data_IF_105910316679
#
_entry.id   IF_105910316679
#
_cell.length_a   1.000
_cell.length_b   1.000
_cell.length_c   1.000
_cell.angle_alpha   90.00
_cell.angle_beta   90.00
_cell.angle_gamma   90.00
#
_symmetry.space_group_name_H-M   'P 1'
#
loop_
_entity.id
_entity.type
_entity.pdbx_description
1 polymer ?
#
# COMPACT_ATOMS: atom_id res chain seq x y z
N UNK A 1 6.89 -21.86 5.55
CA UNK A 1 7.34 -20.03 4.84
C UNK A 1 6.75 -19.79 5.81
N UNK A 2 7.31 -18.33 5.74
CA UNK A 2 7.19 -17.04 6.78
C UNK A 2 6.18 -16.33 5.98
N UNK A 3 5.20 -16.34 7.02
CA UNK A 3 3.74 -15.86 6.50
C UNK A 3 3.83 -13.45 6.57
N UNK A 4 3.70 -13.68 5.63
CA UNK A 4 3.77 -11.62 5.57
C UNK A 4 2.86 -11.25 5.21
N UNK A 5 2.20 -9.92 5.81
CA UNK A 5 0.62 -9.68 5.55
C UNK A 5 0.44 -7.95 4.89
N UNK A 6 0.49 -7.72 3.93
CA UNK A 6 0.23 -6.37 4.02
C UNK A 6 -1.26 -6.05 3.59
N UNK A 7 -1.26 -4.56 4.00
CA UNK A 7 -2.67 -4.13 3.80
C UNK A 7 -2.18 -2.86 2.95
N UNK A 8 -3.35 -2.87 1.99
CA UNK A 8 -3.16 -1.30 1.25
C UNK A 8 -4.32 -0.75 1.23
N UNK A 9 -4.59 0.68 0.89
CA UNK A 9 -5.26 1.74 0.35
C UNK A 9 -5.02 2.83 -0.23
N UNK A 10 -6.06 3.47 -0.92
CA UNK A 10 -5.51 4.93 -1.87
C UNK A 10 -5.96 5.61 -1.32
N UNK A 11 -5.06 7.07 -1.70
CA UNK A 11 -5.63 8.32 -1.55
C UNK A 11 -5.65 9.20 -2.97
N UNK A 12 -6.34 10.03 -3.12
CA UNK A 12 -6.45 10.79 -4.38
C UNK A 12 -7.34 10.43 -5.47
N UNK A 13 -7.21 10.80 -6.82
CA UNK A 13 -8.39 10.25 -8.36
C UNK A 13 -7.34 9.99 -9.18
N UNK A 14 -7.18 9.01 -9.18
CA UNK A 14 -6.40 9.18 -10.58
C UNK A 14 -6.75 9.10 -12.03
N UNK A 15 -6.90 10.51 -12.43
CA UNK A 15 -7.16 11.44 -13.51
C UNK A 15 -6.41 12.59 -13.77
N UNK A 16 -6.39 12.74 -14.68
CA UNK A 16 -5.65 14.28 -15.39
C UNK A 16 -5.94 15.40 -14.71
N UNK A 17 -7.34 15.79 -14.09
CA UNK A 17 -7.57 16.99 -13.29
C UNK A 17 -6.85 17.10 -11.81
N UNK A 18 -6.49 16.02 -11.39
CA UNK A 18 -5.91 15.86 -10.14
C UNK A 18 -3.99 15.94 -9.90
N UNK A 19 -3.35 16.31 -9.06
CA UNK A 19 -1.73 16.10 -8.93
C UNK A 19 -1.40 15.23 -9.28
N UNK A 20 -2.00 14.60 -7.98
CA UNK A 20 -1.45 13.31 -6.91
C UNK A 20 -2.43 12.32 -6.82
N UNK A 21 -1.73 11.12 -6.85
CA UNK A 21 -2.42 9.84 -6.47
C UNK A 21 -1.22 9.08 -5.96
N UNK A 22 -2.53 8.42 -4.26
CA UNK A 22 -1.19 7.56 -4.01
C UNK A 22 -2.03 6.45 -3.07
N UNK A 23 -0.75 4.93 -3.60
CA UNK A 23 -1.36 4.17 -2.64
C UNK A 23 -0.22 3.98 -1.60
N UNK A 24 -0.66 3.98 -0.24
CA UNK A 24 -0.03 3.49 0.95
C UNK A 24 -0.45 2.06 1.77
N UNK A 25 0.07 1.64 2.80
CA UNK A 25 0.07 0.52 3.63
C UNK A 25 0.79 0.27 4.40
N UNK A 26 0.45 -0.80 5.25
CA UNK A 26 1.81 -1.51 6.35
C UNK A 26 1.74 -2.81 6.24
N UNK A 27 3.00 -3.48 6.74
CA UNK A 27 3.30 -4.72 6.23
C UNK A 27 4.04 -5.69 7.35
N UNK A 28 3.25 -6.55 7.81
CA UNK A 28 3.60 -7.42 8.96
C UNK A 28 3.89 -8.47 8.40
N UNK A 29 5.32 -8.34 9.33
CA UNK A 29 6.15 -9.61 9.20
C UNK A 29 6.39 -10.94 10.27
N UNK A 30 5.05 -11.18 11.08
CA UNK A 30 4.50 -11.88 11.82
C UNK A 30 2.91 -12.01 11.88
N UNK A 31 2.31 -13.19 12.59
CA UNK A 31 0.75 -12.90 12.90
C UNK A 31 0.73 -12.17 14.23
N UNK A 32 1.38 -12.27 14.71
CA UNK A 32 1.37 -11.51 16.29
C UNK A 32 1.42 -10.18 16.06
N UNK A 33 2.50 -9.89 15.65
CA UNK A 33 2.52 -8.41 15.23
C UNK A 33 1.38 -7.86 14.58
N UNK A 34 0.77 -8.52 13.49
CA UNK A 34 -0.12 -8.32 12.59
C UNK A 34 -1.81 -7.76 13.63
N UNK A 35 -1.81 -9.13 14.57
CA UNK A 35 -2.97 -9.22 15.73
C UNK A 35 -2.76 -7.90 16.67
N UNK A 36 -1.31 -7.76 17.29
CA UNK A 36 -1.29 -6.66 18.01
C UNK A 36 -1.84 -5.40 17.52
N UNK A 37 -1.15 -5.03 16.31
CA UNK A 37 -1.28 -4.02 15.44
C UNK A 37 -3.23 -3.37 15.45
N UNK A 38 -4.04 -4.85 15.04
CA UNK A 38 -4.76 -4.95 14.36
C UNK A 38 -5.75 -4.51 16.18
N UNK A 39 -5.85 -5.11 17.16
CA UNK A 39 -6.04 -4.88 18.27
C UNK A 39 -6.15 -3.09 19.33
N UNK A 40 -4.93 -2.64 18.91
CA UNK A 40 -4.23 -1.27 19.13
C UNK A 40 -4.99 -0.18 18.45
N UNK A 41 -4.90 -0.48 16.94
CA UNK A 41 -6.05 0.64 16.30
C UNK A 41 -7.95 0.24 16.34
N UNK A 42 -8.22 -1.05 16.58
CA UNK A 42 -9.62 -1.25 16.58
C UNK A 42 -10.03 -0.85 17.96
N UNK A 43 -8.88 -0.47 19.28
CA UNK A 43 -9.80 -0.03 21.02
C UNK A 43 -9.63 1.55 20.36
N UNK A 44 -8.81 2.38 19.75
CA UNK A 44 -8.97 4.02 19.84
C UNK A 44 -10.38 4.27 18.56
N UNK A 45 -10.16 3.45 17.64
CA UNK A 45 -11.11 3.48 16.61
C UNK A 45 -12.39 3.63 16.84
N UNK A 46 -12.58 2.37 17.66
CA UNK A 46 -14.00 2.14 18.79
C UNK A 46 -13.94 3.51 19.19
N UNK A 47 -13.19 4.08 20.46
CA UNK A 47 -13.14 4.79 21.44
C UNK A 47 -13.20 6.13 20.76
N UNK A 48 -13.29 6.61 19.41
CA UNK A 48 -13.60 8.09 18.74
C UNK A 48 -14.90 7.85 17.96
N UNK A 49 -15.19 6.75 17.44
CA UNK A 49 -16.48 6.19 16.97
C UNK A 49 -17.33 6.42 18.28
N UNK A 50 -17.32 6.06 19.13
CA UNK A 50 -18.69 6.11 20.45
C UNK A 50 -18.52 7.74 21.11
N UNK A 51 -17.55 8.27 21.28
CA UNK A 51 -17.44 9.74 21.41
C UNK A 51 -18.14 10.33 20.54
N UNK A 52 -17.85 10.17 19.07
CA UNK A 52 -18.29 10.83 18.35
C UNK A 52 -19.61 10.63 17.80
N UNK A 53 -20.57 9.44 18.19
CA UNK A 53 -21.88 9.08 17.93
C UNK A 53 -21.36 8.29 16.38
N UNK A 54 -20.34 7.86 16.03
CA UNK A 54 -20.20 7.73 14.31
C UNK A 54 -20.69 6.32 14.20
N UNK A 55 -21.74 6.38 13.12
CA UNK A 55 -21.87 4.58 12.91
C UNK A 55 -21.36 4.79 11.85
N UNK A 56 -20.53 3.39 11.36
CA UNK A 56 -20.22 2.95 9.93
C UNK A 56 -18.69 2.66 9.99
N UNK A 57 -17.58 3.03 9.04
CA UNK A 57 -16.35 3.30 9.39
C UNK A 57 -16.04 4.87 9.36
N UNK A 58 -14.86 4.90 9.97
CA UNK A 58 -14.08 5.99 9.72
C UNK A 58 -13.26 6.86 9.26
N UNK A 59 -14.22 6.94 8.20
CA UNK A 59 -12.90 7.53 6.86
C UNK A 59 -12.24 8.61 7.24
N UNK A 60 -10.74 8.70 6.33
CA UNK A 60 -9.70 9.23 6.61
C UNK A 60 -10.40 10.92 6.14
N UNK A 61 -11.23 10.94 5.09
CA UNK A 61 -11.87 12.17 4.06
C UNK A 61 -12.81 12.91 5.07
N UNK A 62 -13.22 11.88 6.09
CA UNK A 62 -14.72 12.64 6.64
C UNK A 62 -14.45 13.22 8.28
N UNK A 63 -12.87 12.04 9.01
CA UNK A 63 -12.67 12.32 10.40
C UNK A 63 -11.66 14.02 10.43
N UNK A 64 -11.71 14.61 11.52
CA UNK A 64 -11.28 15.55 11.70
C UNK A 64 -9.72 15.55 12.09
N UNK A 65 -8.75 16.35 11.73
CA UNK A 65 -7.23 16.55 11.69
C UNK A 65 -6.91 15.92 12.93
N UNK A 66 -6.98 16.23 14.13
CA UNK A 66 -6.30 15.57 15.52
C UNK A 66 -6.87 14.00 15.60
N UNK A 67 -7.68 13.64 15.03
CA UNK A 67 -8.41 11.88 14.81
C UNK A 67 -7.63 11.09 13.95
N UNK A 68 -7.61 11.38 12.79
CA UNK A 68 -6.75 11.14 12.01
C UNK A 68 -5.08 10.78 12.32
N UNK A 69 -4.23 12.04 13.24
CA UNK A 69 -3.44 11.74 13.68
C UNK A 69 -3.18 11.16 15.15
N UNK A 70 -4.20 11.15 15.79
CA UNK A 70 -4.35 10.18 17.04
C UNK A 70 -4.63 8.60 16.20
N UNK A 71 -4.77 8.07 15.09
CA UNK A 71 -5.29 7.02 14.69
C UNK A 71 -3.76 6.24 13.71
N UNK A 72 -3.23 7.34 13.41
CA UNK A 72 -1.80 7.22 12.63
C UNK A 72 -0.81 7.09 13.97
N UNK A 73 -0.71 7.90 14.76
CA UNK A 73 -0.11 7.85 15.50
C UNK A 73 0.26 5.86 16.51
N UNK A 74 -0.96 5.34 16.05
CA UNK A 74 -1.20 4.03 16.88
C UNK A 74 -0.13 3.07 15.93
N UNK A 75 0.06 2.84 15.06
CA UNK A 75 0.92 2.50 13.96
C UNK A 75 1.50 3.08 13.40
N UNK A 76 2.49 4.04 13.76
CA UNK A 76 3.71 5.05 13.10
C UNK A 76 4.86 4.08 13.29
N UNK A 77 5.46 3.49 14.01
CA UNK A 77 6.43 2.46 14.44
C UNK A 77 5.91 1.19 13.47
N UNK A 78 4.92 0.90 13.32
CA UNK A 78 5.06 -0.26 12.23
C UNK A 78 5.94 -0.11 10.92
N UNK A 79 6.43 -0.90 10.11
CA UNK A 79 6.75 -1.35 8.94
C UNK A 79 5.81 -1.24 7.91
N UNK A 80 5.47 0.53 6.55
CA UNK A 80 4.58 0.94 5.93
C UNK A 80 5.76 1.33 4.97
N UNK A 81 4.68 1.14 3.92
CA UNK A 81 5.11 1.67 2.41
C UNK A 81 4.42 2.63 1.56
N UNK A 82 4.76 3.48 0.90
CA UNK A 82 3.61 4.61 -0.19
C UNK A 82 4.58 4.25 -1.41
N UNK A 83 3.57 4.48 -2.52
CA UNK A 83 3.90 4.98 -3.95
C UNK A 83 3.03 6.61 -3.98
N UNK A 84 3.48 7.14 -4.38
CA UNK A 84 3.54 8.32 -5.01
C UNK A 84 3.34 8.84 -6.30
N UNK A 85 1.98 8.92 -7.18
CA UNK A 85 2.27 9.44 -8.61
C UNK A 85 1.98 10.52 -8.91
N UNK A 86 2.80 11.53 -9.42
CA UNK A 86 2.85 12.79 -10.42
C UNK A 86 2.26 12.72 -10.84
N UNK A 87 0.22 12.88 -11.16
CA UNK A 87 -0.30 12.87 -12.30
C UNK A 87 0.20 13.91 -13.41
N UNK A 88 0.18 15.14 -13.29
CA UNK A 88 0.52 15.92 -14.10
C UNK A 88 1.99 15.58 -15.19
N UNK A 89 2.82 14.25 -14.66
CA UNK A 89 3.93 13.99 -15.18
C UNK A 89 3.42 12.52 -15.79
N UNK A 90 2.60 11.84 -16.06
CA UNK A 90 1.88 10.81 -16.40
C UNK A 90 1.23 11.34 -17.54
N UNK A 91 2.20 10.33 -18.85
CA UNK A 91 1.22 10.53 -19.95
C UNK A 91 0.10 10.29 -20.37
N UNK A 92 -0.36 11.45 -21.32
CA UNK A 92 -2.46 12.01 -21.77
C UNK A 92 -2.84 10.26 -21.72
N UNK A 93 -2.08 9.71 -22.58
CA UNK A 93 -2.55 8.17 -22.89
C UNK A 93 -2.68 7.39 -22.66
N UNK A 94 -2.34 7.72 -21.02
CA UNK A 94 -2.51 6.66 -19.98
C UNK A 94 -3.75 7.32 -19.00
N UNK A 95 -3.69 8.64 -18.96
CA UNK A 95 -4.51 8.92 -17.95
C UNK A 95 -6.23 8.99 -18.78
N UNK A 96 -6.18 9.19 -20.11
CA UNK A 96 -7.32 9.04 -21.19
C UNK A 96 -8.09 7.41 -20.93
N UNK A 97 -7.39 6.87 -20.91
CA UNK A 97 -7.82 5.29 -20.57
C UNK A 97 -8.00 4.60 -19.94
N UNK A 98 -9.17 4.19 -19.67
CA UNK A 98 -9.45 3.41 -18.29
C UNK A 98 -8.33 2.00 -18.43
N UNK A 99 -8.15 1.13 -19.04
CA UNK A 99 -7.03 0.05 -18.83
C UNK A 99 -5.85 0.51 -18.84
N UNK A 100 -5.19 1.29 -19.34
CA UNK A 100 -4.08 1.88 -19.38
C UNK A 100 -3.71 2.93 -17.67
N UNK A 101 -4.65 3.30 -17.36
CA UNK A 101 -4.99 3.98 -16.02
C UNK A 101 -4.81 2.34 -14.75
N UNK A 102 -5.75 1.60 -15.10
CA UNK A 102 -5.23 0.31 -14.11
C UNK A 102 -4.18 0.08 -14.55
N UNK A 103 -3.41 -0.83 -15.73
CA UNK A 103 -2.26 -0.93 -15.38
C UNK A 103 -0.96 0.00 -15.31
N UNK A 104 -1.13 1.18 -15.07
CA UNK A 104 -0.43 2.07 -14.30
C UNK A 104 0.17 1.85 -12.68
N UNK A 105 -1.33 1.87 -12.17
CA UNK A 105 -1.86 1.64 -11.01
C UNK A 105 -1.29 0.60 -10.27
N UNK A 106 -1.71 -0.81 -11.12
CA UNK A 106 -0.87 -2.42 -10.90
C UNK A 106 0.43 -2.27 -10.91
N UNK A 107 1.34 -1.69 -11.90
CA UNK A 107 2.54 -0.89 -11.94
C UNK A 107 3.18 -0.44 -10.61
N UNK A 108 2.79 0.52 -10.39
CA UNK A 108 3.17 1.68 -9.32
C UNK A 108 3.04 0.49 -7.82
N UNK A 109 2.15 0.14 -7.89
CA UNK A 109 2.15 -1.36 -6.40
C UNK A 109 2.94 -2.38 -6.91
N UNK A 110 2.95 -3.33 -7.83
CA UNK A 110 4.20 -3.93 -8.18
C UNK A 110 5.67 -3.24 -7.38
N UNK A 111 5.65 -2.28 -8.45
CA UNK A 111 7.24 -1.63 -7.88
C UNK A 111 7.44 -1.14 -6.29
N UNK A 112 6.47 -0.77 -5.63
CA UNK A 112 6.36 -0.31 -4.16
C UNK A 112 6.85 -1.61 -3.38
N UNK A 113 5.62 -2.84 -3.82
CA UNK A 113 6.07 -3.80 -3.10
C UNK A 113 7.27 -4.23 -2.94
N UNK A 114 8.38 -4.34 -4.62
CA UNK A 114 9.36 -4.23 -4.81
C UNK A 114 10.22 -3.73 -4.08
N UNK A 115 9.92 -2.43 -3.83
CA UNK A 115 11.10 -1.91 -3.03
C UNK A 115 10.62 -1.93 -1.57
N UNK A 116 9.65 -2.18 -0.96
CA UNK A 116 9.32 -2.74 0.69
C UNK A 116 10.72 -4.33 0.69
N UNK A 117 10.36 -4.97 -0.44
CA UNK A 117 10.78 -6.63 0.21
C UNK A 117 11.94 -6.67 0.01
N UNK A 118 12.87 -5.49 -0.82
CA UNK A 118 14.27 -5.13 -0.83
C UNK A 118 14.67 -4.48 0.66
N UNK A 119 13.80 -3.36 0.60
CA UNK A 119 14.38 -2.50 2.11
C UNK A 119 14.30 -3.56 3.33
N UNK A 120 13.40 -4.68 3.28
CA UNK A 120 13.09 -5.80 4.27
C UNK A 120 14.56 -6.51 4.61
N UNK A 121 14.87 -7.20 3.31
CA UNK A 121 16.46 -8.07 3.04
C UNK A 121 17.69 -7.39 3.74
N UNK A 122 17.34 -5.87 3.07
CA UNK A 122 18.80 -4.75 3.57
C UNK A 122 19.11 -4.39 5.37
N UNK A 123 17.49 -4.87 6.12
CA UNK A 123 17.38 -4.53 7.43
C UNK A 123 17.54 -5.96 7.87
N UNK A 124 17.64 -6.93 7.24
CA UNK A 124 18.06 -8.65 7.76
C UNK A 124 16.31 -8.66 8.24
N UNK A 125 15.43 -8.36 7.89
CA UNK A 125 14.31 -8.62 8.35
C UNK A 125 13.84 -10.03 7.79
N UNK A 126 13.91 -10.63 6.51
CA UNK A 126 13.62 -10.92 5.69
C UNK A 126 15.19 -11.80 4.83
N UNK A 127 15.67 -12.90 4.60
CA UNK A 127 16.21 -13.65 3.67
C UNK A 127 15.95 -13.67 2.40
N UNK A 128 16.57 -13.54 1.24
CA UNK A 128 16.20 -13.95 0.35
C UNK A 128 16.17 -15.27 -0.02
N UNK A 129 16.43 -15.99 0.72
CA UNK A 129 16.64 -17.59 0.75
C UNK A 129 15.33 -18.16 1.23
N UNK A 130 14.44 -17.53 2.00
CA UNK A 130 13.42 -17.72 3.01
C UNK A 130 12.00 -17.97 1.73
N UNK A 131 11.34 -19.30 2.39
CA UNK A 131 10.01 -19.13 1.61
C UNK A 131 9.18 -18.64 2.55
N UNK A 132 8.55 -17.92 1.66
CA UNK A 132 7.89 -17.09 1.56
C UNK A 132 5.86 -16.52 0.86
N UNK A 133 5.35 -16.81 1.86
CA UNK A 133 4.05 -16.47 1.55
C UNK A 133 3.20 -15.19 2.03
N UNK A 134 3.33 -14.56 0.52
CA UNK A 134 2.54 -13.04 0.31
C UNK A 134 1.40 -12.85 0.66
N UNK A 135 0.19 -12.42 1.86
CA UNK A 135 -0.90 -11.82 1.82
C UNK A 135 -1.11 -10.27 1.58
N UNK A 136 -1.35 -9.90 0.20
CA UNK A 136 -2.12 -9.11 -0.28
C UNK A 136 -3.12 -8.64 -0.12
N UNK A 137 -3.77 -7.62 1.05
CA UNK A 137 -4.87 -7.01 1.14
C UNK A 137 -5.00 -5.68 0.81
N UNK A 138 -6.52 -5.51 -0.33
CA UNK A 138 -5.84 -4.28 -1.13
C UNK A 138 -8.01 -3.79 -0.59
N UNK A 139 -7.95 -2.62 -0.31
CA UNK A 139 -9.45 -1.96 -0.51
C UNK A 139 -10.35 -2.16 -1.79
N UNK A 140 -11.57 -2.47 -1.87
CA UNK A 140 -12.40 -3.14 -2.48
C UNK A 140 -12.62 -2.45 -3.63
N UNK A 141 -12.73 -0.66 -3.07
CA UNK A 141 -12.74 0.36 -4.23
C UNK A 141 -11.81 0.71 -5.14
N UNK A 142 -10.97 -0.03 -5.08
CA UNK A 142 -9.40 0.06 -5.93
C UNK A 142 -9.49 -0.44 -6.80
N UNK A 143 -10.14 -1.62 -7.13
CA UNK A 143 -10.17 -3.00 -8.45
C UNK A 143 -11.28 -3.34 -8.93
N UNK A 144 -11.58 -3.53 -10.59
CA UNK A 144 -12.08 -4.41 -10.60
C UNK A 144 -11.10 -6.00 -10.45
N UNK A 145 -12.75 -6.91 -10.10
CA UNK A 145 -12.43 -8.74 -9.85
C UNK A 145 -11.42 -9.08 -10.78
N UNK A 146 -11.55 -8.39 -11.95
CA UNK A 146 -9.92 -9.77 -13.05
C UNK A 146 -8.90 -8.84 -12.80
N UNK A 147 -8.42 -7.48 -12.23
CA UNK A 147 -7.06 -7.07 -11.76
C UNK A 147 -6.49 -7.47 -10.81
N UNK A 148 -7.06 -8.58 -9.57
CA UNK A 148 -6.67 -8.87 -8.76
C UNK A 148 -5.61 -10.11 -8.75
N UNK A 149 -6.01 -11.26 -9.64
CA UNK A 149 -5.16 -12.32 -10.76
C UNK A 149 -4.06 -11.59 -10.98
N UNK A 150 -4.09 -10.43 -12.06
CA UNK A 150 -3.05 -10.13 -12.84
C UNK A 150 -1.94 -9.13 -11.87
N UNK A 151 -1.89 -8.87 -10.60
CA UNK A 151 -1.18 -8.18 -9.63
C UNK A 151 -0.89 -9.26 -9.25
N UNK A 152 -1.13 -10.03 -8.67
CA UNK A 152 -0.42 -11.33 -7.90
C UNK A 152 0.61 -11.96 -9.01
N UNK A 153 -0.07 -12.54 -9.84
CA UNK A 153 1.07 -12.55 -11.22
C UNK A 153 1.84 -12.08 -10.98
N UNK A 154 1.64 -10.89 -11.11
CA UNK A 154 3.11 -9.74 -11.40
C UNK A 154 3.86 -9.47 -10.41
N UNK A 155 3.52 -9.30 -9.03
CA UNK A 155 4.17 -9.36 -7.99
C UNK A 155 4.71 -10.36 -7.87
N UNK A 156 4.39 -11.45 -8.45
CA UNK A 156 5.44 -13.09 -8.62
C UNK A 156 6.36 -12.85 -9.22
N UNK A 157 6.32 -12.49 -10.75
CA UNK A 157 7.28 -12.66 -11.65
C UNK A 157 8.44 -11.16 -11.24
N UNK A 158 7.80 -9.87 -10.58
CA UNK A 158 8.73 -8.90 -9.86
C UNK A 158 9.51 -9.35 -9.08
N UNK A 159 9.11 -10.17 -7.81
CA UNK A 159 10.05 -10.71 -7.07
C UNK A 159 10.83 -12.35 -7.02
N UNK A 160 9.85 -13.06 -8.26
CA UNK A 160 10.10 -14.50 -7.91
C UNK A 160 11.57 -14.94 -9.38
N UNK A 161 10.71 -14.38 -10.15
CA UNK A 161 11.08 -14.53 -11.91
C UNK A 161 12.16 -13.65 -12.54
N UNK A 162 12.30 -12.34 -12.21
CA UNK A 162 12.53 -11.07 -13.20
C UNK A 162 11.78 -10.81 -13.50
N UNK A 163 11.86 -9.38 -14.81
CA UNK A 163 11.19 -9.21 -15.41
C UNK A 163 12.07 -9.13 -16.89
N UNK A 164 11.68 -9.56 -18.14
CA UNK A 164 12.67 -8.61 -19.29
C UNK A 164 11.67 -7.45 -19.68
N UNK A 165 12.25 -6.44 -19.82
CA UNK A 165 11.65 -4.98 -20.68
C UNK A 165 12.15 -5.37 -22.46
N UNK A 166 11.26 -5.47 -23.11
CA UNK A 166 11.32 -5.73 -24.51
C UNK A 166 11.76 -4.71 -25.40
N UNK A 167 11.20 -3.71 -25.00
CA UNK A 167 11.39 -2.92 -25.45
C UNK A 167 12.86 -1.91 -25.63
N UNK A 168 13.24 -2.18 -23.94
CA UNK A 168 14.70 -1.69 -23.80
C UNK A 168 15.67 -3.25 -23.70
N UNK A 169 15.36 -3.89 -24.06
CA UNK A 169 16.40 -5.36 -24.25
C UNK A 169 16.97 -5.67 -22.78
N UNK A 170 16.08 -5.38 -21.51
CA UNK A 170 16.90 -5.44 -20.49
C UNK A 170 16.07 -6.09 -19.48
N UNK A 171 17.09 -7.36 -18.98
CA UNK A 171 16.48 -7.75 -18.01
C UNK A 171 16.27 -7.38 -16.34
N UNK A 172 15.71 -7.03 -16.02
CA UNK A 172 15.64 -7.23 -14.28
C UNK A 172 15.57 -8.31 -13.31
N UNK A 173 16.49 -8.70 -12.59
CA UNK A 173 16.33 -10.03 -11.93
C UNK A 173 15.58 -10.15 -11.00
N UNK A 174 15.08 -11.24 -10.19
CA UNK A 174 14.58 -11.69 -9.05
C UNK A 174 15.33 -11.24 -7.57
N UNK A 175 14.61 -10.98 -6.97
CA UNK A 175 15.50 -10.84 -5.74
C UNK A 175 15.07 -11.66 -4.38
N UNK A 176 14.31 -12.59 -4.59
CA UNK A 176 14.35 -13.46 -4.14
C UNK A 176 14.13 -15.48 -4.76
N UNK A 177 15.29 -15.87 -3.91
CA UNK A 177 15.33 -17.22 -4.25
C UNK A 177 14.71 -18.76 -4.04
N UNK A 178 14.16 -18.20 -2.59
CA UNK A 178 13.66 -19.19 -1.98
C UNK A 178 11.79 -19.38 -2.64
N UNK A 179 11.25 -20.06 -2.14
CA UNK A 179 9.30 -20.85 -2.80
C UNK A 179 9.16 -19.56 -2.20
N UNK A 180 8.15 -18.68 -2.85
CA UNK A 180 7.02 -17.69 -2.90
C UNK A 180 5.76 -17.63 -4.07
N UNK A 181 5.08 -17.80 -2.77
CA UNK A 181 3.48 -17.99 -2.84
C UNK A 181 2.69 -16.46 -2.52
N UNK A 182 1.62 -15.93 -3.98
CA UNK A 182 1.19 -14.85 -3.55
C UNK A 182 -0.24 -14.87 -3.31
N UNK A 183 -1.08 -14.51 -1.96
CA UNK A 183 -2.80 -14.16 -2.12
C UNK A 183 -3.02 -13.38 -2.37
N UNK A 184 -4.04 -12.41 -3.03
CA UNK A 184 -4.54 -11.45 -3.30
C UNK A 184 -5.69 -11.68 -2.93
N UNK A 185 -6.32 -10.57 -2.28
CA UNK A 185 -7.34 -10.36 -1.28
C UNK A 185 -7.83 -8.62 -2.01
N UNK A 186 -9.60 -8.67 -2.02
CA UNK A 186 -10.15 -7.67 -2.06
C UNK A 186 -10.96 -7.67 -0.53
N UNK A 187 -10.84 -6.54 0.16
CA UNK A 187 -11.25 -6.20 1.46
C UNK A 187 -12.43 -5.25 1.68
N UNK A 188 -13.55 -5.45 2.53
CA UNK A 188 -14.43 -4.36 2.41
C UNK A 188 -13.54 -3.84 4.12
N UNK A 189 -13.50 -2.09 3.63
CA UNK A 189 -13.03 -1.89 4.42
C UNK A 189 -13.81 -1.80 6.01
N UNK A 190 -14.67 -1.94 6.20
CA UNK A 190 -15.64 -1.58 6.96
C UNK A 190 -15.46 -2.53 8.20
N UNK A 191 -15.07 -3.56 7.29
CA UNK A 191 -14.68 -4.49 7.80
C UNK A 191 -13.19 -5.38 9.07
N UNK A 192 -12.75 -4.35 8.55
CA UNK A 192 -10.77 -4.44 8.25
C UNK A 192 -10.42 -3.46 8.70
N UNK A 193 -9.90 -3.49 10.07
CA UNK A 193 -9.16 -1.73 10.57
C UNK A 193 -7.95 -1.83 10.71
N UNK A 194 -7.23 -2.91 9.27
CA UNK A 194 -6.16 -2.55 9.13
C UNK A 194 -5.52 -1.96 7.58
N UNK A 195 -7.36 -2.38 6.77
CA UNK A 195 -7.29 -1.58 5.74
C UNK A 195 -7.22 0.11 6.02
N UNK A 196 -8.64 0.30 6.80
CA UNK A 196 -8.70 1.62 7.81
C UNK A 196 -7.37 1.98 7.88
N UNK A 197 -6.49 1.71 8.79
CA UNK A 197 -5.38 2.25 9.02
C UNK A 197 -4.90 2.48 8.02
N UNK A 198 -4.57 2.09 6.49
CA UNK A 198 -4.15 2.05 5.24
C UNK A 198 -4.54 3.16 5.02
N UNK A 199 -6.05 3.40 5.06
CA UNK A 199 -6.81 4.92 4.63
C UNK A 199 -6.30 6.07 4.91
N UNK A 200 -6.23 6.02 6.58
CA UNK A 200 -5.32 6.89 7.25
C UNK A 200 -4.02 7.22 6.81
N UNK A 201 -2.98 6.62 6.19
CA UNK A 201 -1.92 6.54 5.84
C UNK A 201 -1.89 7.09 4.62
N UNK A 202 -2.35 6.75 3.74
CA UNK A 202 -2.66 6.75 2.54
C UNK A 202 -2.98 8.77 2.17
N UNK A 203 -4.40 8.79 3.18
CA UNK A 203 -4.56 10.25 3.39
C UNK A 203 -3.90 11.42 3.76
N UNK A 204 -2.89 10.60 4.94
CA UNK A 204 -1.92 11.53 5.50
C UNK A 204 -0.44 12.12 3.83
N UNK A 205 -0.13 10.83 3.70
CA UNK A 205 0.49 11.10 2.49
C UNK A 205 0.36 11.67 1.37
N UNK A 206 -0.80 11.49 1.17
CA UNK A 206 -1.58 12.27 -0.11
C UNK A 206 -1.59 14.16 0.03
N UNK A 207 -2.21 14.25 1.52
CA UNK A 207 -1.72 15.65 1.86
C UNK A 207 -0.80 16.12 2.08
N UNK A 208 0.52 15.56 2.39
CA UNK A 208 1.28 16.05 2.23
C UNK A 208 2.63 16.88 0.97
N UNK A 209 1.46 15.75 -0.39
CA UNK A 209 1.94 16.79 -1.15
C UNK A 209 0.82 17.97 -1.38
N UNK A 210 -0.40 17.42 -1.82
CA UNK A 210 -1.39 18.42 -1.93
C UNK A 210 -1.03 19.47 -1.29
N UNK A 211 -1.11 19.76 0.14
CA UNK A 211 -0.52 20.84 0.75
C UNK A 211 0.59 21.27 1.29
N UNK A 212 1.73 21.01 0.34
CA UNK A 212 3.06 20.72 0.58
C UNK A 212 3.51 20.42 1.94
N UNK A 213 3.74 19.74 2.75
CA UNK A 213 3.78 19.99 4.23
C UNK A 213 4.67 18.29 4.37
N UNK A 214 5.80 18.79 3.91
CA UNK A 214 6.84 17.65 3.83
C UNK A 214 6.97 16.58 5.23
N UNK A 215 6.64 17.14 6.46
CA UNK A 215 6.63 16.69 8.12
C UNK A 215 5.54 15.54 7.73
N UNK A 216 4.75 15.85 7.03
CA UNK A 216 3.62 14.81 7.12
C UNK A 216 4.20 13.23 6.65
N UNK A 217 5.08 12.98 6.13
CA UNK A 217 5.86 12.15 5.35
C UNK A 217 7.08 11.38 5.87
N UNK A 218 7.53 12.19 6.83
CA UNK A 218 8.57 12.04 8.24
C UNK A 218 7.88 10.50 9.17
N UNK A 219 8.09 9.50 8.35
CA UNK A 219 7.36 8.53 9.03
C UNK A 219 8.48 7.65 9.14
N UNK A 220 9.30 7.07 10.61
CA UNK A 220 9.63 5.73 11.31
C UNK A 220 8.98 4.21 10.39
N UNK A 221 10.33 4.25 10.16
CA UNK A 221 10.67 2.34 9.23
C UNK A 221 9.66 2.63 7.97
N UNK A 222 9.38 3.95 6.86
CA UNK A 222 8.41 3.87 5.94
C UNK A 222 9.41 3.76 4.69
N UNK A 223 9.02 3.23 4.02
CA UNK A 223 10.06 2.54 2.48
C UNK A 223 8.58 3.33 1.61
N UNK A 224 9.45 4.31 0.96
CA UNK A 224 8.58 5.26 -0.28
C UNK A 224 9.05 5.06 -1.54
N UNK A 225 8.58 5.23 -2.77
CA UNK A 225 8.70 5.35 -4.06
C UNK A 225 7.76 6.48 -4.47
N UNK A 226 8.66 7.29 -5.31
CA UNK A 226 7.75 8.63 -6.34
C UNK A 226 7.95 7.99 -7.47
N UNK A 227 6.69 8.20 -8.33
CA UNK A 227 6.48 7.73 -9.68
C UNK A 227 6.06 9.15 -10.39
N UNK A 228 6.50 9.11 -11.69
CA UNK A 228 5.80 10.66 -12.83
C UNK A 228 4.88 10.12 -13.03
#
# INVERSE_FOLDING_TARGET
>A
MKKISIFIDDSGVFHSNHNYFVYAGFCFISDEGKISAKKRYRSLNTKIKKAKAIEGELKAANIERKHKNALFKVLKDEISFSVSVNLPNVRASVLGDKKSRQRFKDYALKRVIKNLFKKLIEQGLINKNDDIELFVNIDQQGFATNGLYGLGEGILEELKHGITNFNYGKFYPPILEGDFVVHTKSCVSENDYLIQAADILANRIWNSYEKEVSELRDIPNHTFLNLP
#
